data_IF_262618313096
#
_entry.id   IF_262618313096
#
_cell.length_a   1.000
_cell.length_b   1.000
_cell.length_c   1.000
_cell.angle_alpha   90.00
_cell.angle_beta   90.00
_cell.angle_gamma   90.00
#
_symmetry.space_group_name_H-M   'P 1'
#
loop_
_entity.id
_entity.type
_entity.pdbx_description
1 polymer ?
#
# COMPACT_ATOMS: atom_id res chain seq x y z
N UNK A 1 -10.10 2.54 13.89
CA UNK A 1 -10.33 0.76 13.89
C UNK A 1 -11.82 0.73 14.56
N UNK A 2 -12.60 -0.20 13.65
CA UNK A 2 -14.05 -0.12 14.30
C UNK A 2 -14.29 -1.28 14.65
N UNK A 3 -14.56 -1.81 15.79
CA UNK A 3 -15.07 -3.18 16.20
C UNK A 3 -16.63 -3.29 16.18
N UNK A 4 -17.02 -4.45 15.40
CA UNK A 4 -18.26 -4.63 15.77
C UNK A 4 -18.94 -5.78 16.19
N UNK A 5 -20.07 -5.43 17.21
CA UNK A 5 -20.71 -6.88 17.07
C UNK A 5 -21.84 -7.24 16.03
N UNK A 6 -21.75 -8.61 15.53
CA UNK A 6 -22.98 -8.95 14.48
C UNK A 6 -24.36 -8.57 15.30
N UNK A 7 -24.96 -8.82 16.19
CA UNK A 7 -25.61 -8.74 17.18
C UNK A 7 -25.71 -7.91 17.75
N UNK A 8 -26.33 -6.53 17.63
CA UNK A 8 -26.66 -5.33 18.31
C UNK A 8 -28.66 -5.12 17.92
N UNK A 9 -28.86 -4.62 19.03
CA UNK A 9 -30.18 -4.58 19.46
C UNK A 9 -31.33 -3.99 18.00
N UNK A 10 -30.31 -2.84 17.53
CA UNK A 10 -31.22 -1.90 16.89
C UNK A 10 -30.93 -1.85 15.32
N UNK A 11 -29.51 -2.24 14.97
CA UNK A 11 -28.79 -2.46 13.61
C UNK A 11 -27.97 -3.07 14.02
N UNK A 12 -27.97 -4.74 13.01
CA UNK A 12 -26.64 -5.41 13.14
C UNK A 12 -25.50 -4.81 12.60
N UNK A 13 -24.60 -5.35 12.76
CA UNK A 13 -23.15 -4.84 12.47
C UNK A 13 -22.43 -5.20 11.49
N UNK A 14 -23.09 -5.63 10.36
CA UNK A 14 -22.61 -5.91 8.62
C UNK A 14 -23.70 -4.77 8.45
N UNK A 15 -24.63 -4.24 8.35
CA UNK A 15 -25.54 -2.64 8.30
C UNK A 15 -24.80 -1.72 8.16
N UNK A 16 -24.48 -1.73 9.80
CA UNK A 16 -23.23 -0.59 10.05
C UNK A 16 -21.97 -0.93 9.07
N UNK A 17 -21.13 -1.89 9.08
CA UNK A 17 -20.07 -1.31 8.30
C UNK A 17 -20.57 -1.23 6.93
N UNK A 18 -21.64 -1.47 6.59
CA UNK A 18 -22.01 -1.14 4.92
C UNK A 18 -21.77 0.05 5.01
N UNK A 19 -22.48 1.17 6.15
CA UNK A 19 -22.84 2.79 5.95
C UNK A 19 -21.10 3.14 6.38
N UNK A 20 -20.49 2.39 6.85
CA UNK A 20 -19.50 3.14 7.30
C UNK A 20 -18.34 2.76 5.64
N UNK A 21 -18.26 2.33 4.72
CA UNK A 21 -17.92 1.98 3.41
C UNK A 21 -18.36 2.55 2.03
N UNK A 22 -19.44 3.33 3.09
CA UNK A 22 -19.70 4.72 2.34
C UNK A 22 -19.24 5.90 2.68
N UNK A 23 -18.79 5.69 3.57
CA UNK A 23 -18.25 7.09 4.26
C UNK A 23 -16.64 7.10 4.03
N UNK A 24 -16.50 6.06 4.14
CA UNK A 24 -14.91 5.45 4.70
C UNK A 24 -14.81 4.38 4.33
N UNK A 25 -13.96 4.07 2.94
CA UNK A 25 -13.46 2.58 2.67
C UNK A 25 -12.53 2.09 3.15
N UNK A 26 -11.62 2.78 3.54
CA UNK A 26 -10.35 2.06 4.40
C UNK A 26 -10.43 2.13 5.54
N UNK A 27 -11.32 2.36 6.59
CA UNK A 27 -11.59 2.55 8.28
C UNK A 27 -11.41 0.42 8.30
N UNK A 28 -10.23 -0.01 9.25
CA UNK A 28 -10.11 -1.18 9.45
C UNK A 28 -11.40 -1.81 10.45
N UNK A 29 -11.87 -2.48 10.14
CA UNK A 29 -13.18 -3.60 10.65
C UNK A 29 -12.35 -4.57 10.99
N UNK A 30 -12.80 -4.62 12.45
CA UNK A 30 -12.88 -5.59 13.33
C UNK A 30 -14.25 -6.38 13.55
N UNK A 31 -14.74 -7.56 13.11
CA UNK A 31 -15.93 -7.88 13.70
C UNK A 31 -15.94 -9.30 14.87
N UNK A 32 -16.80 -8.67 15.60
CA UNK A 32 -16.18 -9.79 16.95
C UNK A 32 -17.41 -10.38 16.93
N UNK A 33 -18.05 -11.57 17.22
CA UNK A 33 -19.07 -12.38 17.01
C UNK A 33 -19.60 -13.64 17.67
N UNK A 34 -20.64 -14.28 17.72
CA UNK A 34 -21.02 -15.54 18.71
C UNK A 34 -20.62 -16.26 17.69
N UNK A 35 -20.93 -16.32 16.29
CA UNK A 35 -21.43 -17.60 15.44
C UNK A 35 -20.69 -16.93 14.17
N UNK A 36 -19.90 -18.15 13.42
CA UNK A 36 -18.80 -18.01 12.43
C UNK A 36 -20.22 -17.81 10.93
N UNK A 37 -21.46 -18.10 10.80
CA UNK A 37 -22.87 -18.47 10.13
C UNK A 37 -22.34 -16.56 8.94
N UNK A 38 -22.00 -15.71 9.70
CA UNK A 38 -21.84 -14.39 8.60
C UNK A 38 -20.31 -14.16 8.23
N UNK A 39 -19.53 -14.98 8.26
CA UNK A 39 -18.28 -14.90 7.65
C UNK A 39 -17.91 -13.85 6.21
N UNK A 40 -18.75 -14.86 5.65
CA UNK A 40 -18.94 -14.18 4.23
C UNK A 40 -19.58 -12.92 4.21
N UNK A 41 -20.10 -12.98 4.95
CA UNK A 41 -20.76 -11.33 4.87
C UNK A 41 -19.99 -10.34 5.37
N UNK A 42 -18.69 -10.37 6.06
CA UNK A 42 -17.88 -9.88 7.18
C UNK A 42 -16.57 -9.38 5.42
N UNK A 43 -16.42 -10.37 4.97
CA UNK A 43 -15.99 -11.02 3.70
C UNK A 43 -16.32 -9.47 2.91
N UNK A 44 -17.33 -9.70 2.57
CA UNK A 44 -18.11 -8.77 1.55
C UNK A 44 -17.98 -7.20 2.00
N UNK A 45 -18.09 -6.75 3.27
CA UNK A 45 -17.94 -5.40 3.58
C UNK A 45 -16.47 -5.46 3.71
N UNK A 46 -15.34 -6.04 3.63
CA UNK A 46 -13.81 -5.76 3.57
C UNK A 46 -13.37 -5.87 5.46
N UNK A 47 -14.16 -6.57 6.06
CA UNK A 47 -13.66 -7.01 7.54
C UNK A 47 -12.41 -7.45 7.53
N UNK A 48 -11.27 -6.41 7.91
CA UNK A 48 -10.01 -6.51 8.10
C UNK A 48 -9.94 -8.15 8.70
N UNK A 49 -10.42 -8.56 9.76
CA UNK A 49 -10.13 -9.78 10.83
C UNK A 49 -12.11 -10.61 11.49
N UNK A 50 -12.02 -11.40 11.67
CA UNK A 50 -13.07 -11.73 12.06
C UNK A 50 -13.14 -12.83 13.22
N UNK A 51 -13.49 -11.93 14.86
CA UNK A 51 -12.83 -12.71 15.63
C UNK A 51 -14.36 -13.63 16.36
N UNK A 52 -14.25 -15.12 17.32
CA UNK A 52 -15.60 -15.71 17.68
C UNK A 52 -15.18 -15.76 18.77
N UNK A 53 -16.85 -15.28 19.48
CA UNK A 53 -16.68 -15.40 20.76
C UNK A 53 -16.92 -16.94 21.60
N UNK A 54 -15.87 -17.12 22.52
CA UNK A 54 -15.42 -15.86 23.47
C UNK A 54 -14.32 -15.61 23.30
N UNK A 55 -13.83 -14.74 23.05
CA UNK A 55 -12.56 -14.01 22.87
C UNK A 55 -11.50 -13.78 23.49
N UNK A 56 -10.46 -14.61 23.51
CA UNK A 56 -9.38 -14.68 23.60
C UNK A 56 -8.85 -13.46 23.68
N UNK A 57 -8.41 -12.82 24.93
CA UNK A 57 -7.74 -11.60 25.12
C UNK A 57 -6.32 -11.59 23.98
N UNK A 58 -5.40 -12.73 23.47
CA UNK A 58 -4.01 -13.27 22.44
C UNK A 58 -4.65 -12.70 21.22
N UNK A 59 -5.76 -13.23 20.63
CA UNK A 59 -6.23 -13.24 19.47
C UNK A 59 -6.65 -11.91 18.92
N UNK A 60 -7.59 -10.74 20.03
CA UNK A 60 -8.09 -9.51 19.76
C UNK A 60 -7.04 -8.97 19.69
N UNK A 61 -5.70 -8.94 20.84
CA UNK A 61 -4.51 -8.39 20.69
C UNK A 61 -3.13 -8.07 19.72
N UNK A 62 -3.29 -9.55 19.16
CA UNK A 62 -2.61 -10.03 17.53
C UNK A 62 -3.74 -9.43 16.42
N UNK A 63 -4.80 -9.14 16.82
CA UNK A 63 -5.26 -8.71 15.81
C UNK A 63 -5.44 -6.94 15.44
N UNK A 64 -5.12 -6.44 16.44
CA UNK A 64 -5.06 -4.99 16.63
C UNK A 64 -3.61 -4.50 16.47
N UNK A 65 -2.89 -5.23 16.86
CA UNK A 65 -1.06 -5.39 16.48
C UNK A 65 -1.18 -4.84 15.18
N UNK A 66 -1.85 -6.20 14.21
CA UNK A 66 -1.33 -6.72 13.25
C UNK A 66 -2.08 -5.60 12.18
N UNK A 67 -3.50 -4.79 12.49
CA UNK A 67 -3.67 -3.21 12.33
C UNK A 67 -2.90 -2.43 12.15
N UNK A 68 -2.28 -2.06 13.65
CA UNK A 68 -1.41 -1.01 13.39
C UNK A 68 0.20 -1.33 12.61
N UNK A 69 0.50 -2.12 12.67
CA UNK A 69 1.84 -2.57 12.01
C UNK A 69 1.48 -2.04 10.35
N UNK A 70 -0.07 -2.61 10.07
CA UNK A 70 -0.71 -2.12 8.72
C UNK A 70 -0.49 -0.58 8.62
N UNK A 71 -0.84 -0.05 9.27
CA UNK A 71 -1.05 1.20 9.31
C UNK A 71 -0.35 1.80 9.99
N UNK A 72 0.58 1.89 10.34
CA UNK A 72 2.59 2.38 10.47
C UNK A 72 2.99 2.01 8.70
N UNK A 73 3.02 0.77 8.00
CA UNK A 73 3.25 0.92 7.10
C UNK A 73 2.59 1.64 5.88
N UNK A 74 1.40 2.21 5.99
CA UNK A 74 0.19 2.77 5.28
C UNK A 74 0.77 4.05 5.29
N UNK A 75 1.34 4.60 6.74
CA UNK A 75 1.76 6.17 6.80
C UNK A 75 2.65 6.60 5.50
N UNK A 76 1.95 6.52 4.61
CA UNK A 76 3.20 7.51 3.04
C UNK A 76 4.31 8.08 3.94
N UNK A 77 5.11 8.09 3.63
CA UNK A 77 6.04 8.45 4.15
C UNK A 77 6.36 9.97 3.35
N UNK A 78 7.03 11.46 4.10
CA UNK A 78 6.93 12.12 3.19
C UNK A 78 8.26 12.26 2.66
N UNK A 79 8.69 12.02 1.09
CA UNK A 79 10.07 12.45 0.53
C UNK A 79 9.99 13.82 -0.03
N UNK A 80 11.36 14.44 0.35
CA UNK A 80 11.35 15.72 0.27
C UNK A 80 13.00 15.56 -0.82
N UNK A 81 12.84 16.85 -1.42
CA UNK A 81 13.65 16.96 -2.66
C UNK A 81 14.26 18.71 -2.84
N UNK A 82 15.11 19.30 -3.10
CA UNK A 82 15.31 20.74 -3.65
C UNK A 82 14.94 20.92 -4.81
N UNK A 83 13.94 21.60 -4.69
CA UNK A 83 13.35 22.64 -6.38
C UNK A 83 13.73 23.70 -6.77
N UNK A 84 13.68 24.08 -7.89
CA UNK A 84 13.56 25.62 -8.17
C UNK A 84 13.61 26.22 -7.31
N UNK A 85 11.85 26.30 -6.73
CA UNK A 85 11.23 27.15 -5.71
C UNK A 85 11.79 26.57 -4.72
N UNK A 86 12.30 26.07 -4.46
CA UNK A 86 12.70 25.64 -2.68
C UNK A 86 12.70 24.22 -2.51
N UNK A 87 12.23 23.39 -1.31
CA UNK A 87 12.46 22.14 -0.88
C UNK A 87 10.95 21.65 -1.77
N UNK A 88 10.63 20.82 -2.21
CA UNK A 88 9.04 19.82 -2.78
C UNK A 88 9.21 18.79 -1.44
N UNK A 89 8.03 18.65 -1.77
CA UNK A 89 7.30 17.46 -0.64
C UNK A 89 6.53 16.72 -1.43
N UNK A 90 6.41 15.07 -1.70
CA UNK A 90 5.69 14.37 -1.85
C UNK A 90 5.19 13.49 -0.84
N UNK A 91 3.99 13.09 -0.62
CA UNK A 91 3.66 11.48 -0.21
C UNK A 91 4.30 11.22 -1.15
N UNK A 92 5.18 9.55 -0.22
CA UNK A 92 6.02 8.57 -1.33
C UNK A 92 5.24 7.71 -2.31
N UNK A 93 3.78 7.46 -1.37
CA UNK A 93 2.26 6.93 -1.90
C UNK A 93 1.64 7.48 -3.29
N UNK A 94 2.45 8.79 -3.37
CA UNK A 94 1.73 9.67 -4.70
C UNK A 94 2.73 9.39 -5.51
N UNK A 95 4.02 8.74 -5.61
CA UNK A 95 5.24 8.77 -6.38
C UNK A 95 4.62 7.29 -7.32
N UNK A 96 5.06 7.46 -8.41
CA UNK A 96 5.03 6.52 -9.45
C UNK A 96 5.81 6.01 -9.66
N UNK A 97 7.06 6.15 -9.90
CA UNK A 97 8.57 5.57 -9.92
C UNK A 97 9.55 7.06 -10.13
N UNK A 98 10.61 6.97 -10.24
CA UNK A 98 11.97 7.51 -10.15
C UNK A 98 12.86 7.54 -11.22
N UNK A 99 13.20 8.36 -11.95
CA UNK A 99 13.91 7.90 -13.41
C UNK A 99 15.67 8.66 -13.26
N UNK A 100 16.52 8.11 -13.10
CA UNK A 100 17.78 8.84 -13.50
C UNK A 100 17.84 9.23 -15.02
N UNK A 101 18.25 10.31 -15.04
CA UNK A 101 19.09 10.80 -16.77
C UNK A 101 20.46 11.53 -15.93
N UNK A 102 21.66 10.76 -16.22
CA UNK A 102 22.87 11.09 -15.52
C UNK A 102 22.39 11.70 -13.90
N UNK A 103 22.78 12.64 -14.09
CA UNK A 103 22.70 13.60 -12.48
C UNK A 103 21.19 14.07 -12.25
N UNK A 104 20.51 14.00 -12.93
CA UNK A 104 19.13 14.42 -12.63
C UNK A 104 18.05 13.32 -12.52
N UNK A 105 17.83 13.36 -11.34
CA UNK A 105 16.33 12.24 -11.36
C UNK A 105 14.93 12.86 -11.29
N UNK A 106 14.20 12.47 -11.99
CA UNK A 106 12.86 13.14 -12.62
C UNK A 106 12.25 12.21 -11.60
N UNK A 107 11.21 12.76 -11.30
CA UNK A 107 10.47 12.17 -10.09
C UNK A 107 9.11 12.19 -10.80
N UNK A 108 7.80 11.26 -10.87
CA UNK A 108 6.36 11.15 -11.70
C UNK A 108 5.55 10.68 -10.56
N UNK A 109 4.48 11.72 -10.07
CA UNK A 109 3.69 11.38 -9.28
C UNK A 109 2.45 12.05 -9.83
N UNK A 110 1.40 11.95 -8.80
CA UNK A 110 0.02 12.09 -9.27
C UNK A 110 -0.09 13.32 -8.97
N UNK A 111 0.61 14.55 -8.26
CA UNK A 111 1.07 15.73 -8.28
C UNK A 111 1.71 16.78 -9.85
N UNK A 112 2.49 15.74 -10.45
CA UNK A 112 3.30 15.99 -11.80
C UNK A 112 4.23 15.52 -11.67
N UNK A 113 5.37 16.27 -12.55
CA UNK A 113 6.60 15.29 -12.62
C UNK A 113 7.26 16.62 -12.22
N UNK A 114 8.57 16.16 -11.69
CA UNK A 114 9.39 17.01 -10.88
C UNK A 114 10.56 16.75 -10.79
N UNK A 115 11.78 17.23 -11.20
CA UNK A 115 13.25 16.87 -11.56
C UNK A 115 14.19 17.53 -10.16
N UNK A 116 15.16 17.17 -9.90
CA UNK A 116 15.97 17.45 -9.33
C UNK A 116 17.35 16.74 -9.51
N UNK A 117 18.68 17.38 -8.74
CA UNK A 117 19.94 16.52 -8.81
C UNK A 117 20.22 15.71 -7.94
N UNK A 118 20.55 14.08 -8.09
CA UNK A 118 21.03 13.34 -7.28
C UNK A 118 21.01 12.08 -8.02
N UNK A 119 21.46 10.95 -7.39
CA UNK A 119 21.92 9.49 -7.94
C UNK A 119 20.67 8.23 -6.98
N UNK A 120 19.74 7.88 -8.27
CA UNK A 120 19.46 6.58 -8.11
C UNK A 120 19.32 5.57 -6.87
N UNK A 121 21.25 5.27 -6.88
CA UNK A 121 21.53 4.21 -5.78
C UNK A 121 21.08 4.62 -4.43
N UNK A 122 21.17 6.28 -4.60
CA UNK A 122 21.17 6.94 -3.00
C UNK A 122 19.81 7.02 -2.25
N UNK A 123 18.84 6.85 -3.58
CA UNK A 123 17.24 7.18 -3.47
C UNK A 123 16.93 5.81 -3.19
N UNK A 124 17.28 4.45 -3.79
CA UNK A 124 17.04 2.95 -3.72
C UNK A 124 17.12 3.12 -1.86
N UNK A 125 18.11 3.35 -1.43
CA UNK A 125 18.64 3.26 0.23
C UNK A 125 17.09 3.79 0.67
N UNK A 126 16.96 5.24 0.34
CA UNK A 126 16.29 6.18 1.38
C UNK A 126 14.66 5.70 1.18
N UNK A 127 14.44 5.02 -0.31
CA UNK A 127 12.79 4.56 -0.21
C UNK A 127 12.82 3.37 -0.42
N UNK A 128 13.61 2.36 -0.12
CA UNK A 128 13.18 0.85 0.11
C UNK A 128 11.89 0.64 1.34
N UNK A 129 12.23 1.66 2.08
CA UNK A 129 11.15 0.73 3.81
C UNK A 129 9.97 1.41 2.76
N UNK A 130 9.89 2.37 1.85
CA UNK A 130 8.26 2.89 1.32
C UNK A 130 8.12 1.98 0.29
N UNK A 131 8.39 1.16 -0.19
CA UNK A 131 8.13 -0.04 -0.99
C UNK A 131 8.81 0.38 -2.24
N UNK A 132 9.73 1.19 -2.51
CA UNK A 132 10.38 1.00 -3.77
C UNK A 132 11.09 0.52 -4.30
N UNK A 133 11.47 -0.20 -5.01
CA UNK A 133 12.46 -1.24 -5.95
C UNK A 133 13.03 -1.18 -7.07
N UNK A 134 14.29 -0.98 -7.40
CA UNK A 134 15.00 -0.85 -8.55
C UNK A 134 14.93 -1.85 -9.77
N UNK A 135 13.76 -1.75 -10.67
CA UNK A 135 13.73 -2.54 -11.87
C UNK A 135 14.87 -2.44 -12.89
N UNK A 136 15.49 -1.41 -13.01
CA UNK A 136 16.54 -0.86 -14.33
C UNK A 136 17.50 -0.22 -13.25
N UNK A 137 19.00 0.22 -14.09
CA UNK A 137 19.77 1.19 -13.29
C UNK A 137 19.30 2.49 -13.62
N UNK A 138 18.37 2.54 -14.30
CA UNK A 138 17.57 4.07 -14.25
C UNK A 138 16.17 4.41 -13.66
N UNK A 139 15.39 3.69 -13.10
CA UNK A 139 14.57 3.17 -12.44
C UNK A 139 14.09 2.49 -11.13
N UNK A 140 13.64 3.31 -10.52
CA UNK A 140 13.32 3.08 -9.19
C UNK A 140 11.96 3.37 -9.11
N UNK A 141 10.65 2.43 -8.79
CA UNK A 141 9.13 2.17 -8.83
C UNK A 141 8.63 1.69 -7.47
N UNK A 142 7.70 2.71 -7.58
CA UNK A 142 7.07 2.37 -6.46
C UNK A 142 6.07 0.88 -6.49
N UNK A 143 6.51 -0.17 -5.79
CA UNK A 143 5.61 -1.45 -5.98
C UNK A 143 4.10 -1.07 -5.62
N UNK A 144 3.84 -0.41 -4.59
CA UNK A 144 2.40 -0.40 -4.70
C UNK A 144 1.13 0.00 -6.36
N UNK A 145 2.46 0.74 -6.95
CA UNK A 145 1.53 1.36 -8.67
C UNK A 145 2.02 0.82 -9.62
N UNK A 146 2.31 -0.85 -9.51
CA UNK A 146 2.71 -1.39 -10.85
C UNK A 146 1.48 -2.20 -11.06
N UNK A 147 0.60 -1.83 -12.22
CA UNK A 147 -0.18 -2.71 -12.89
C UNK A 147 -0.51 -4.08 -13.49
N UNK A 148 1.24 -4.11 -14.39
CA UNK A 148 1.59 -5.17 -14.56
C UNK A 148 2.93 -5.68 -14.84
N UNK A 149 3.15 -6.31 -14.55
CA UNK A 149 4.80 -7.19 -15.06
C UNK A 149 4.86 -8.15 -16.08
N UNK A 150 5.22 -7.54 -17.51
CA UNK A 150 5.15 -8.48 -18.70
C UNK A 150 6.60 -8.26 -19.57
N UNK A 151 7.36 -9.86 -19.57
CA UNK A 151 8.73 -10.00 -20.29
C UNK A 151 9.50 -8.74 -19.19
N UNK A 152 9.97 -7.99 -20.21
CA UNK A 152 11.33 -6.99 -19.61
C UNK A 152 10.92 -5.83 -19.47
N UNK A 153 9.72 -5.44 -18.51
CA UNK A 153 8.42 -4.17 -18.89
C UNK A 153 7.73 -4.88 -17.90
N UNK A 154 7.82 -3.52 -16.69
CA UNK A 154 6.68 -2.71 -15.83
C UNK A 154 5.96 -1.97 -16.57
N UNK A 155 4.51 -2.38 -16.28
CA UNK A 155 3.59 -1.09 -16.43
C UNK A 155 3.25 -0.59 -14.88
N UNK A 156 2.84 0.88 -15.07
CA UNK A 156 2.82 1.35 -13.95
C UNK A 156 1.18 1.78 -14.14
N UNK A 157 0.20 1.96 -13.15
CA UNK A 157 -0.76 2.57 -12.89
C UNK A 157 -1.40 3.99 -13.84
N UNK A 158 -0.50 4.91 -13.55
CA UNK A 158 -0.45 6.03 -14.92
C UNK A 158 -0.15 5.29 -16.54
N UNK A 159 -0.36 4.37 -16.49
CA UNK A 159 -0.18 3.81 -17.89
C UNK A 159 1.29 3.74 -18.90
N UNK A 160 2.20 4.17 -17.90
CA UNK A 160 3.47 4.45 -18.58
C UNK A 160 4.06 2.83 -18.59
N UNK A 161 4.83 2.46 -19.82
CA UNK A 161 5.63 1.00 -19.78
C UNK A 161 7.44 1.42 -19.16
N UNK A 162 8.10 0.89 -18.48
CA UNK A 162 9.22 1.22 -18.12
C UNK A 162 9.94 -0.03 -18.56
N UNK A 163 11.24 -0.29 -18.93
CA UNK A 163 12.17 -1.22 -19.14
C UNK A 163 12.63 -1.68 -18.12
N UNK A 164 12.64 -3.11 -18.10
CA UNK A 164 13.37 -3.51 -16.58
C UNK A 164 14.60 -4.93 -17.13
N UNK A 165 15.82 -4.55 -16.52
CA UNK A 165 16.53 -5.50 -16.39
C UNK A 165 16.17 -6.70 -16.01
N UNK A 166 16.56 -7.73 -17.07
CA UNK A 166 17.01 -9.31 -17.17
C UNK A 166 17.10 -9.68 -15.76
N UNK A 167 17.96 -9.54 -15.08
CA UNK A 167 18.20 -9.55 -13.94
C UNK A 167 17.82 -9.41 -12.94
N UNK A 168 17.38 -8.35 -12.60
CA UNK A 168 16.12 -7.59 -11.71
C UNK A 168 14.54 -8.80 -11.90
N UNK A 169 14.19 -9.30 -12.84
CA UNK A 169 12.92 -10.11 -13.31
C UNK A 169 12.54 -11.00 -11.74
N UNK A 170 13.85 -11.35 -11.37
CA UNK A 170 13.10 -12.44 -10.56
C UNK A 170 12.76 -11.80 -8.93
N UNK A 171 13.47 -10.71 -8.53
CA UNK A 171 13.47 -9.97 -7.52
C UNK A 171 12.43 -9.14 -7.40
N UNK A 172 12.18 -8.71 -8.63
CA UNK A 172 10.44 -7.35 -9.31
C UNK A 172 9.60 -8.39 -8.67
N UNK A 173 9.37 -9.57 -9.17
CA UNK A 173 8.47 -10.70 -9.57
C UNK A 173 8.30 -10.97 -7.95
N UNK A 174 8.79 -11.11 -7.30
CA UNK A 174 9.06 -11.64 -6.08
C UNK A 174 8.12 -10.02 -4.76
N UNK A 175 8.80 -9.10 -4.78
CA UNK A 175 8.28 -8.45 -4.33
C UNK A 175 6.78 -7.36 -4.71
N UNK A 176 6.42 -7.98 -5.87
CA UNK A 176 5.05 -7.82 -6.46
C UNK A 176 4.21 -8.47 -6.14
N UNK A 177 4.94 -10.18 -5.76
CA UNK A 177 3.62 -11.12 -5.42
C UNK A 177 3.47 -10.65 -3.82
N UNK A 178 4.40 -10.50 -3.06
CA UNK A 178 4.49 -10.28 -1.85
C UNK A 178 4.00 -9.31 -1.58
N UNK A 179 3.92 -7.80 -2.36
CA UNK A 179 2.86 -6.55 -2.15
C UNK A 179 1.39 -7.37 -2.15
N UNK A 180 1.37 -8.00 -3.29
CA UNK A 180 -0.26 -8.45 -3.49
C UNK A 180 -0.53 -9.18 -2.19
N UNK A 181 0.13 -10.29 -1.71
CA UNK A 181 -0.35 -11.31 -0.69
C UNK A 181 -0.27 -10.77 0.55
N UNK A 182 0.02 -8.93 0.45
CA UNK A 182 0.40 -8.18 1.64
C UNK A 182 -1.24 -7.33 1.82
N UNK A 183 -1.80 -7.51 0.76
CA UNK A 183 -2.91 -6.37 0.33
C UNK A 183 -4.23 -7.19 0.19
N UNK A 184 -4.36 -8.44 -0.30
CA UNK A 184 -5.72 -9.52 0.13
C UNK A 184 -6.45 -9.99 1.14
#
# INVERSE_FOLDING_TARGET
>A
ILVLDMRMETMGGIEVAKHIRQLDDEVPILIVTATVDYAVEGYKVGAFRYIVKPVESGDFLSAVEELLDRQQKKQASIFSFPSISGTTKLMTDHIYYLESDLRTIRVVAKEGTFTFTGTISSLEEQLRPDGFIRIHKSFLVNVSHIYNIFKDSVTMDNKEVLPMSKHKRREVNQEFLSYMEANL
#
